data_IF_887560279181
#
_entry.id   IF_887560279181
#
_cell.length_a   1.000
_cell.length_b   1.000
_cell.length_c   1.000
_cell.angle_alpha   90.00
_cell.angle_beta   90.00
_cell.angle_gamma   90.00
#
_symmetry.space_group_name_H-M   'P 1'
#
loop_
_entity.id
_entity.type
_entity.pdbx_description
1 polymer ?
#
# COMPACT_ATOMS: atom_id res chain seq x y z
N UNK A 1 -6.48 7.92 -14.23
CA UNK A 1 -6.22 8.61 -13.61
C UNK A 1 -7.14 9.45 -13.09
N UNK A 2 -7.45 10.70 -14.02
CA UNK A 2 -8.07 11.95 -13.98
C UNK A 2 -9.59 11.07 -13.52
N UNK A 3 -10.49 10.35 -14.72
CA UNK A 3 -11.52 9.92 -14.41
C UNK A 3 -11.60 9.30 -13.06
N UNK A 4 -10.56 8.15 -12.62
CA UNK A 4 -10.86 7.69 -11.71
C UNK A 4 -11.36 8.49 -10.45
N UNK A 5 -10.53 9.69 -10.59
CA UNK A 5 -10.66 10.63 -9.42
C UNK A 5 -12.21 11.23 -9.21
N UNK A 6 -12.63 11.82 -10.43
CA UNK A 6 -14.21 11.96 -10.72
C UNK A 6 -14.85 11.08 -10.08
N UNK A 7 -14.86 9.80 -10.39
CA UNK A 7 -15.54 8.95 -9.82
C UNK A 7 -15.35 8.39 -8.39
N UNK A 8 -14.59 8.86 -8.19
CA UNK A 8 -14.55 9.16 -6.52
C UNK A 8 -15.38 10.27 -6.57
N UNK A 9 -15.10 11.16 -6.16
CA UNK A 9 -15.38 12.60 -6.09
C UNK A 9 -16.60 12.67 -5.87
N UNK A 10 -17.62 11.94 -7.23
CA UNK A 10 -18.71 11.93 -7.23
C UNK A 10 -19.62 10.96 -6.09
N UNK A 11 -19.06 10.13 -6.19
CA UNK A 11 -19.13 8.88 -5.28
C UNK A 11 -19.28 9.55 -3.40
N UNK A 12 -17.99 10.63 -3.24
CA UNK A 12 -18.47 10.81 -2.10
C UNK A 12 -19.03 12.06 -1.61
N UNK A 13 -19.66 12.92 -2.98
CA UNK A 13 -20.21 14.06 -2.98
C UNK A 13 -21.85 13.12 -2.68
N UNK A 14 -22.06 12.63 -3.48
CA UNK A 14 -23.49 11.79 -3.21
C UNK A 14 -23.87 10.95 -2.24
N UNK A 15 -22.58 10.63 -1.41
CA UNK A 15 -22.68 9.79 -0.07
C UNK A 15 -23.05 10.55 0.87
N UNK A 16 -22.66 12.01 0.68
CA UNK A 16 -23.35 12.95 2.01
C UNK A 16 -24.54 13.03 1.88
N UNK A 17 -25.29 12.53 1.24
CA UNK A 17 -26.42 13.30 1.36
C UNK A 17 -27.84 11.70 1.00
N UNK A 18 -26.92 10.84 -0.18
CA UNK A 18 -28.05 9.19 0.09
C UNK A 18 -27.08 7.83 1.09
N UNK A 19 -26.23 8.40 1.65
CA UNK A 19 -25.46 7.52 2.54
C UNK A 19 -24.74 6.25 1.32
N UNK A 20 -23.58 5.60 1.84
CA UNK A 20 -22.39 4.87 0.52
C UNK A 20 -23.56 3.64 -0.16
N UNK A 21 -24.12 3.06 0.17
CA UNK A 21 -25.29 2.19 -0.61
C UNK A 21 -25.62 3.02 -1.50
N UNK A 22 -26.35 3.57 -1.03
CA UNK A 22 -27.43 4.52 -2.63
C UNK A 22 -26.86 5.17 -3.09
N UNK A 23 -25.51 5.84 -2.65
CA UNK A 23 -24.41 6.83 -3.94
C UNK A 23 -23.96 5.76 -4.54
N UNK A 24 -23.27 4.51 -3.76
CA UNK A 24 -22.46 3.64 -4.97
C UNK A 24 -23.87 2.79 -6.05
N UNK A 25 -24.55 2.76 -5.86
CA UNK A 25 -25.42 1.86 -6.27
C UNK A 25 -26.19 3.09 -7.76
N UNK A 26 -26.24 4.19 -7.76
CA UNK A 26 -26.93 5.31 -8.12
C UNK A 26 -25.45 5.21 -9.27
N UNK A 27 -24.35 5.29 -8.92
CA UNK A 27 -23.09 5.45 -9.82
C UNK A 27 -23.09 4.43 -10.88
N UNK A 28 -22.58 2.75 -9.72
CA UNK A 28 -22.81 1.78 -10.99
C UNK A 28 -23.62 1.87 -12.01
N UNK A 29 -25.17 2.13 -11.88
CA UNK A 29 -25.83 2.72 -12.96
C UNK A 29 -25.61 3.16 -14.45
N UNK A 30 -24.44 4.24 -13.76
CA UNK A 30 -24.16 5.05 -14.43
C UNK A 30 -22.57 4.76 -15.49
N UNK A 31 -22.05 3.93 -14.55
CA UNK A 31 -20.24 3.03 -15.00
C UNK A 31 -20.73 2.00 -15.48
N UNK A 32 -20.37 2.06 -17.00
CA UNK A 32 -20.22 0.17 -17.63
C UNK A 32 -19.79 -0.08 -17.14
N UNK A 33 -18.21 0.01 -16.47
CA UNK A 33 -17.07 -0.61 -15.92
C UNK A 33 -16.88 -1.05 -14.75
N UNK A 34 -17.71 -0.84 -13.94
CA UNK A 34 -18.34 -0.94 -13.13
C UNK A 34 -18.88 -2.32 -12.73
N UNK A 35 -18.35 -3.57 -12.33
CA UNK A 35 -18.53 -4.77 -11.80
C UNK A 35 -20.09 -4.96 -10.75
N UNK A 36 -21.14 -5.42 -11.58
CA UNK A 36 -22.47 -5.70 -11.38
C UNK A 36 -22.55 -5.87 -9.84
N UNK A 37 -21.67 -5.91 -9.30
CA UNK A 37 -22.21 -6.53 -7.47
C UNK A 37 -22.63 -5.49 -6.71
N UNK A 38 -23.41 -6.04 -6.07
CA UNK A 38 -24.59 -4.85 -4.80
C UNK A 38 -23.02 -4.65 -4.32
N UNK A 39 -23.39 -3.28 -3.37
CA UNK A 39 -22.60 -2.64 -2.02
C UNK A 39 -22.93 -3.52 -1.24
N UNK A 40 -21.51 -3.48 -0.41
CA UNK A 40 -21.52 -4.72 0.79
C UNK A 40 -20.72 -3.53 1.61
N UNK A 41 -21.57 -3.47 2.69
CA UNK A 41 -21.30 -2.42 3.68
C UNK A 41 -19.97 -3.14 5.00
N UNK A 42 -19.17 -2.67 5.40
CA UNK A 42 -18.35 -3.16 6.67
C UNK A 42 -19.57 -3.50 7.81
N UNK A 43 -19.02 -4.59 8.34
CA UNK A 43 -19.93 -5.19 9.36
C UNK A 43 -19.53 -4.23 10.43
N UNK A 44 -20.61 -3.42 10.89
CA UNK A 44 -20.46 -2.62 12.13
C UNK A 44 -19.48 -1.10 11.96
N UNK A 45 -19.71 -0.86 10.58
CA UNK A 45 -19.50 0.56 9.78
C UNK A 45 -20.41 0.39 8.72
N UNK A 46 -21.65 0.32 8.86
CA UNK A 46 -22.52 0.35 7.67
C UNK A 46 -22.65 1.45 7.15
N UNK A 47 -22.30 2.78 7.58
CA UNK A 47 -22.68 4.25 7.31
C UNK A 47 -21.04 4.97 6.84
N UNK A 48 -20.22 3.96 7.07
CA UNK A 48 -18.51 4.58 6.78
C UNK A 48 -18.78 3.75 5.23
N UNK A 49 -18.06 5.10 4.27
CA UNK A 49 -17.86 4.72 2.88
C UNK A 49 -16.66 3.89 2.82
N UNK A 50 -16.66 2.97 2.05
CA UNK A 50 -15.77 1.89 1.59
C UNK A 50 -15.56 1.55 0.52
N UNK A 51 -15.03 1.77 -0.41
CA UNK A 51 -14.99 2.04 -1.64
C UNK A 51 -13.40 0.74 -2.23
N UNK A 52 -13.38 0.51 -3.41
CA UNK A 52 -12.19 -0.35 -3.96
C UNK A 52 -12.24 0.46 -5.56
N UNK A 53 -10.77 1.27 -5.91
CA UNK A 53 -10.13 1.43 -6.83
C UNK A 53 -9.18 0.54 -7.44
N UNK A 54 -9.70 -0.34 -8.43
CA UNK A 54 -8.88 -1.30 -9.27
C UNK A 54 -8.02 -1.01 -10.53
N UNK A 55 -6.52 -0.81 -9.84
CA UNK A 55 -5.59 -0.45 -11.02
C UNK A 55 -4.66 -1.64 -11.26
N UNK A 56 -3.87 -1.58 -12.15
CA UNK A 56 -2.96 -3.00 -12.35
C UNK A 56 -1.40 -2.01 -11.74
N UNK A 57 -0.65 -3.36 -11.11
CA UNK A 57 0.32 -3.05 -11.03
C UNK A 57 1.42 -2.25 -11.99
N UNK A 58 2.22 -1.22 -11.26
CA UNK A 58 2.51 -0.31 -12.31
C UNK A 58 1.48 1.04 -13.05
N UNK A 59 0.06 0.84 -12.65
CA UNK A 59 -0.67 1.81 -12.91
C UNK A 59 -0.52 3.50 -12.15
N UNK A 60 0.40 3.07 -11.43
CA UNK A 60 0.11 4.77 -10.33
C UNK A 60 -0.63 4.85 -8.70
N UNK A 61 -1.05 3.55 -8.66
CA UNK A 61 -1.72 3.12 -7.15
C UNK A 61 -1.45 4.14 -6.31
N UNK A 62 -0.09 4.36 -5.80
CA UNK A 62 0.48 5.07 -4.37
C UNK A 62 0.12 6.89 -5.22
N UNK A 63 0.58 7.25 -6.50
CA UNK A 63 0.31 8.65 -6.91
C UNK A 63 -1.42 9.08 -6.95
N UNK A 64 -1.90 8.14 -7.43
CA UNK A 64 -3.61 7.94 -6.97
C UNK A 64 -4.23 8.28 -5.63
N UNK A 65 -3.84 7.10 -4.54
CA UNK A 65 -3.92 7.04 -3.34
C UNK A 65 -3.62 8.69 -2.97
N UNK A 66 -2.55 9.02 -2.95
CA UNK A 66 -1.96 10.29 -2.55
C UNK A 66 -2.99 11.58 -3.12
N UNK A 67 -3.39 11.45 -3.99
CA UNK A 67 -4.11 12.47 -5.03
C UNK A 67 -5.72 11.86 -3.97
N UNK A 68 -6.13 10.86 -4.04
CA UNK A 68 -7.43 10.96 -3.45
C UNK A 68 -7.23 11.57 -1.83
N UNK A 69 -6.48 11.61 -1.42
CA UNK A 69 -6.55 12.39 0.05
C UNK A 69 -7.66 13.64 0.08
N UNK A 70 -6.83 14.72 -1.48
CA UNK A 70 -7.26 16.67 -1.27
C UNK A 70 -8.98 15.88 -1.96
N UNK A 71 -9.45 14.86 -2.50
CA UNK A 71 -10.65 14.55 -2.75
C UNK A 71 -11.43 14.05 -1.95
N UNK A 72 -11.20 12.84 -1.16
CA UNK A 72 -11.29 13.03 0.28
C UNK A 72 -11.81 13.99 0.96
N UNK A 73 -10.92 14.81 1.19
CA UNK A 73 -11.03 16.07 2.03
C UNK A 73 -11.99 17.16 1.89
N UNK A 74 -12.41 17.58 0.33
CA UNK A 74 -13.02 18.30 0.13
C UNK A 74 -14.30 17.47 0.10
N UNK A 75 -14.70 16.41 -0.82
CA UNK A 75 -15.86 16.25 -1.10
C UNK A 75 -16.83 15.35 -0.03
N UNK A 76 -16.29 15.08 0.95
CA UNK A 76 -16.62 14.07 2.00
C UNK A 76 -16.55 14.78 3.50
N UNK A 77 -15.12 14.92 3.41
CA UNK A 77 -15.35 14.73 5.07
C UNK A 77 -14.62 16.53 5.22
N UNK A 78 -15.04 17.33 4.40
CA UNK A 78 -15.27 18.91 4.86
C UNK A 78 -13.86 19.37 5.83
N UNK A 79 -12.94 18.77 5.82
CA UNK A 79 -11.73 18.67 6.69
C UNK A 79 -10.44 19.61 5.44
N UNK A 80 -10.31 20.31 6.16
CA UNK A 80 -8.94 21.21 5.51
C UNK A 80 -7.43 20.66 5.50
N UNK A 81 -7.59 19.69 6.94
CA UNK A 81 -6.58 19.28 7.37
C UNK A 81 -7.05 17.66 7.90
N UNK A 82 -7.01 16.86 7.26
CA UNK A 82 -7.20 15.40 7.63
C UNK A 82 -6.39 14.69 8.42
N UNK A 83 -6.58 13.58 9.41
CA UNK A 83 -5.52 12.60 9.70
C UNK A 83 -6.28 11.46 8.68
N UNK A 84 -4.76 10.85 7.83
CA UNK A 84 -5.19 10.00 7.07
C UNK A 84 -4.58 8.67 7.90
N UNK A 85 -4.64 7.84 7.83
CA UNK A 85 -4.38 6.13 7.54
C UNK A 85 -4.17 5.46 6.85
N UNK A 86 -2.49 5.54 6.66
CA UNK A 86 -2.09 4.62 5.00
C UNK A 86 -1.42 3.46 5.19
N UNK A 87 -2.13 2.38 5.25
CA UNK A 87 -1.83 1.05 5.25
C UNK A 87 -1.13 0.44 4.10
N UNK A 88 -0.22 -0.10 4.14
CA UNK A 88 0.34 -1.19 3.20
C UNK A 88 0.59 -2.49 3.57
N UNK A 89 1.03 -3.28 2.88
CA UNK A 89 1.19 -5.27 3.27
C UNK A 89 2.33 -5.45 3.90
N UNK A 90 3.64 -4.68 3.44
CA UNK A 90 4.65 -4.95 4.24
C UNK A 90 5.48 -3.60 4.82
N UNK A 91 6.64 -3.87 5.55
CA UNK A 91 7.45 -3.12 5.97
C UNK A 91 8.52 -2.80 4.66
N UNK A 92 8.80 -3.19 4.03
CA UNK A 92 9.41 -3.30 2.93
C UNK A 92 8.64 -1.95 1.78
N UNK A 93 7.52 -2.00 1.62
CA UNK A 93 6.68 -0.99 1.28
C UNK A 93 6.40 0.38 2.35
N UNK A 94 6.46 -0.16 3.21
CA UNK A 94 5.64 1.04 4.21
C UNK A 94 7.43 1.99 4.05
N UNK A 95 8.36 1.68 4.44
CA UNK A 95 9.52 2.12 4.13
C UNK A 95 9.79 3.19 2.54
N UNK A 96 9.18 2.55 1.57
CA UNK A 96 9.21 3.17 0.01
C UNK A 96 8.18 4.05 -0.01
N UNK A 97 6.71 3.81 0.51
CA UNK A 97 6.01 4.90 0.54
C UNK A 97 6.68 5.94 1.75
N UNK A 98 6.68 5.80 2.68
CA UNK A 98 7.26 6.84 3.54
C UNK A 98 8.39 8.16 2.89
N UNK A 99 9.29 7.10 2.30
CA UNK A 99 10.37 7.34 1.78
C UNK A 99 10.17 8.67 0.25
N UNK A 100 8.80 8.43 -0.36
CA UNK A 100 8.35 9.03 -1.25
C UNK A 100 7.51 9.99 -1.14
N UNK A 101 6.70 9.68 0.04
CA UNK A 101 5.95 10.92 0.22
C UNK A 101 6.88 11.98 1.32
N UNK A 102 8.14 11.66 1.76
CA UNK A 102 8.91 12.53 2.58
C UNK A 102 9.39 13.07 1.55
N UNK A 103 10.12 12.47 0.06
CA UNK A 103 11.23 13.05 -0.75
C UNK A 103 10.34 14.50 -1.35
N UNK A 104 11.02 15.79 -1.47
CA UNK A 104 10.85 16.89 -2.02
C UNK A 104 11.03 16.47 -3.54
N UNK A 105 10.21 17.00 -4.35
CA UNK A 105 9.86 16.90 -6.05
C UNK A 105 9.68 15.39 -6.30
N UNK A 106 9.21 14.70 -5.13
CA UNK A 106 8.84 13.05 -5.49
C UNK A 106 7.68 13.36 -6.36
N UNK A 107 7.05 12.55 -7.50
CA UNK A 107 5.25 12.87 -7.69
C UNK A 107 4.24 12.92 -6.93
N UNK A 108 4.72 11.29 -5.98
CA UNK A 108 3.58 11.52 -4.72
C UNK A 108 3.23 12.63 -3.58
N UNK A 109 4.81 13.35 -3.43
CA UNK A 109 4.91 14.19 -2.52
C UNK A 109 4.21 15.17 -3.37
N UNK A 110 4.45 16.00 -4.41
CA UNK A 110 4.15 17.12 -5.18
C UNK A 110 2.96 16.90 -5.40
N UNK A 111 1.80 15.51 -5.89
CA UNK A 111 0.62 15.46 -5.68
C UNK A 111 -0.09 16.29 -4.38
N UNK A 112 0.76 15.74 -3.21
CA UNK A 112 0.08 16.90 -1.75
C UNK A 112 0.50 18.01 -1.89
N UNK A 113 1.35 18.41 -2.15
CA UNK A 113 1.86 20.36 -1.74
C UNK A 113 1.00 20.25 -2.73
N UNK A 114 0.77 20.11 -3.88
CA UNK A 114 -0.03 21.11 -5.34
C UNK A 114 -1.52 21.33 -4.36
N UNK A 115 -2.73 20.75 -3.47
CA UNK A 115 -3.30 21.05 -2.93
C UNK A 115 -3.05 21.14 -1.31
N UNK A 116 -2.36 20.83 -0.44
CA UNK A 116 -2.22 21.18 0.86
C UNK A 116 -1.10 22.20 1.38
N UNK A 117 -0.01 22.52 0.60
CA UNK A 117 1.04 23.23 0.55
C UNK A 117 2.00 22.59 1.52
N UNK A 118 2.89 23.18 2.18
CA UNK A 118 3.34 22.91 3.26
C UNK A 118 3.22 22.72 4.26
N UNK A 119 1.73 22.02 4.42
CA UNK A 119 0.93 21.86 5.95
C UNK A 119 0.69 20.30 5.61
N UNK A 120 2.07 18.97 5.71
CA UNK A 120 2.31 18.04 5.56
C UNK A 120 3.07 17.79 6.62
N UNK A 121 2.38 16.94 7.71
CA UNK A 121 3.51 15.57 8.61
C UNK A 121 3.01 14.58 7.98
N UNK A 122 4.26 13.70 7.81
CA UNK A 122 4.42 12.26 6.84
C UNK A 122 4.96 11.84 8.13
N UNK A 123 4.30 10.56 8.41
CA UNK A 123 5.11 10.02 10.14
C UNK A 123 4.79 8.58 9.47
N UNK A 124 5.60 7.65 10.18
CA UNK A 124 5.66 6.32 10.63
C UNK A 124 4.80 5.89 11.65
N UNK A 125 3.81 4.69 11.85
CA UNK A 125 3.40 4.56 12.51
C UNK A 125 4.19 4.06 13.98
N UNK A 126 5.46 3.83 13.87
CA UNK A 126 5.94 3.77 14.88
C UNK A 126 5.98 4.48 16.03
N UNK A 127 6.56 5.70 15.26
CA UNK A 127 6.66 7.37 15.48
C UNK A 127 5.95 8.19 16.33
N UNK A 128 4.20 7.67 16.36
CA UNK A 128 2.86 8.30 16.52
C UNK A 128 3.25 9.18 17.22
N UNK A 129 4.02 9.07 18.40
CA UNK A 129 3.97 9.92 19.81
C UNK A 129 4.45 11.08 19.29
N UNK A 130 4.91 11.43 18.38
CA UNK A 130 5.22 12.42 17.88
C UNK A 130 4.36 13.80 17.49
N UNK A 131 3.44 13.04 17.63
CA UNK A 131 2.24 13.75 16.76
C UNK A 131 1.37 14.68 17.91
N UNK A 132 1.49 15.91 17.63
CA UNK A 132 1.12 16.80 18.52
C UNK A 132 -0.41 17.97 18.07
N UNK A 133 -1.35 17.99 19.25
CA UNK A 133 -2.40 18.61 18.80
C UNK A 133 -2.30 19.58 17.59
N UNK A 134 -1.51 20.19 18.01
CA UNK A 134 -1.40 21.32 16.76
C UNK A 134 -0.78 21.02 15.14
N UNK A 135 -0.31 19.49 14.79
CA UNK A 135 -0.17 19.37 13.88
C UNK A 135 -1.23 18.97 13.57
N UNK A 136 -2.43 18.37 14.27
CA UNK A 136 -3.49 17.97 13.60
C UNK A 136 -4.69 19.35 13.31
N UNK A 137 -4.36 20.44 13.84
CA UNK A 137 -4.95 21.75 13.59
C UNK A 137 -4.81 22.32 12.10
N UNK A 138 -3.25 22.38 12.01
CA UNK A 138 -2.51 23.08 11.11
C UNK A 138 -2.27 22.27 9.99
N UNK A 139 -2.30 20.71 10.08
CA UNK A 139 -1.47 19.83 9.03
C UNK A 139 -2.29 18.56 8.72
N UNK A 140 -2.00 18.68 7.49
CA UNK A 140 -2.61 17.20 6.92
C UNK A 140 -1.48 16.25 7.35
N UNK A 141 -2.41 15.41 8.43
CA UNK A 141 -1.31 14.28 8.72
C UNK A 141 -1.49 12.64 8.31
N UNK A 142 -0.58 12.32 8.08
CA UNK A 142 -0.03 10.96 7.51
C UNK A 142 0.15 9.67 7.83
N UNK A 143 -0.20 9.01 8.63
CA UNK A 143 0.48 8.22 9.24
C UNK A 143 0.28 6.84 8.62
N UNK A 144 1.94 5.97 7.85
CA UNK A 144 2.10 5.20 7.14
C UNK A 144 2.28 4.24 8.19
N UNK A 145 1.39 3.38 8.45
CA UNK A 145 1.52 1.69 8.76
C UNK A 145 1.13 0.23 7.76
N UNK A 146 1.67 -0.97 8.61
CA UNK A 146 1.23 -1.84 8.01
C UNK A 146 0.14 -2.45 8.92
N UNK A 147 -0.83 -3.26 8.25
CA UNK A 147 -1.98 -3.73 8.79
C UNK A 147 -1.76 -4.47 10.57
N UNK A 148 -1.05 -5.62 9.84
CA UNK A 148 -0.29 -6.85 11.15
C UNK A 148 0.04 -5.58 12.56
N UNK A 149 0.69 -4.02 12.37
CA UNK A 149 0.70 -3.21 13.54
C UNK A 149 -0.65 -3.17 13.88
N UNK A 150 -1.68 -3.01 13.80
CA UNK A 150 -3.16 -2.68 14.71
C UNK A 150 -3.71 -4.04 14.85
N UNK A 151 -3.62 -5.06 13.60
CA UNK A 151 -4.02 -6.35 13.79
C UNK A 151 -3.12 -7.38 14.83
N UNK A 152 -4.05 -7.59 15.74
CA UNK A 152 -3.82 -7.94 17.11
C UNK A 152 -5.20 -9.07 17.80
N UNK A 153 -4.83 -10.48 18.12
CA UNK A 153 -6.13 -10.97 18.84
C UNK A 153 -6.07 -10.11 20.46
N UNK A 154 -5.19 -10.16 20.97
CA UNK A 154 -4.73 -8.87 22.40
C UNK A 154 -4.35 -7.39 22.07
N UNK A 155 -4.68 -6.57 22.79
CA UNK A 155 -4.54 -5.38 22.56
C UNK A 155 -2.95 -5.25 23.65
N UNK A 156 -3.01 -6.20 24.62
CA UNK A 156 -1.92 -6.33 25.79
C UNK A 156 -0.50 -6.16 25.07
N UNK A 157 0.00 -5.25 25.44
CA UNK A 157 1.52 -4.94 25.11
C UNK A 157 1.72 -4.47 24.16
N UNK A 158 0.95 -3.89 23.35
CA UNK A 158 0.74 -3.37 21.60
C UNK A 158 0.55 -1.90 22.11
N UNK A 159 2.07 -1.33 21.43
CA UNK A 159 2.23 0.16 21.84
C UNK A 159 0.90 1.13 21.29
N UNK A 160 0.54 0.48 19.88
CA UNK A 160 -1.02 1.02 19.28
C UNK A 160 -2.05 1.28 19.88
N UNK A 161 -2.02 -0.01 21.36
CA UNK A 161 -3.23 0.32 22.19
C UNK A 161 -2.95 0.47 23.66
N UNK A 162 -1.26 0.70 23.79
CA UNK A 162 -1.17 0.82 24.83
C UNK A 162 -1.12 2.35 25.15
N UNK A 163 -1.05 2.61 26.97
CA UNK A 163 -1.05 4.35 27.06
C UNK A 163 0.45 4.99 27.01
N UNK A 164 -0.06 6.07 26.85
CA UNK A 164 1.76 6.86 26.31
C UNK A 164 1.19 8.07 27.21
N UNK A 165 2.04 9.09 27.66
CA UNK A 165 2.02 10.10 28.30
C UNK A 165 2.44 11.39 27.36
N UNK A 166 2.74 10.75 25.96
CA UNK A 166 3.12 11.56 25.43
C UNK A 166 2.09 12.34 24.66
N UNK A 167 0.95 11.53 24.49
CA UNK A 167 -0.26 11.89 23.79
C UNK A 167 -1.39 12.48 24.81
N UNK A 168 -1.09 12.90 26.06
CA UNK A 168 -2.13 13.14 27.08
C UNK A 168 -2.54 14.70 26.47
N UNK A 169 -2.00 15.66 25.67
CA UNK A 169 -2.33 16.88 25.23
C UNK A 169 -3.19 16.59 24.21
N UNK A 170 -3.38 15.67 23.18
CA UNK A 170 -4.73 15.47 22.28
C UNK A 170 -5.63 15.25 23.37
N UNK A 171 -5.68 15.07 24.47
CA UNK A 171 -6.98 14.42 25.11
C UNK A 171 -7.72 15.29 26.58
N UNK A 172 -6.08 16.50 26.69
CA UNK A 172 -7.00 17.57 27.78
C UNK A 172 -8.94 18.29 27.11
N UNK A 173 -8.89 18.53 26.34
CA UNK A 173 -10.41 19.12 26.25
C UNK A 173 -11.19 17.98 26.02
N UNK A 174 -10.72 16.63 25.83
CA UNK A 174 -11.85 15.56 25.66
C UNK A 174 -13.13 15.45 27.01
N UNK A 175 -14.60 15.66 26.35
CA UNK A 175 -15.41 15.23 27.56
C UNK A 175 -15.43 13.49 28.00
N UNK A 176 -14.86 13.42 29.31
CA UNK A 176 -15.03 12.55 29.92
C UNK A 176 -15.93 11.21 29.73
N UNK A 177 -17.50 11.90 29.31
CA UNK A 177 -18.25 10.71 28.37
C UNK A 177 -18.26 10.39 26.98
N UNK A 178 -17.19 10.70 26.12
CA UNK A 178 -17.13 11.01 24.79
C UNK A 178 -17.07 9.34 24.22
N UNK A 179 -17.69 8.96 23.57
CA UNK A 179 -18.13 7.53 23.22
C UNK A 179 -17.16 6.67 22.40
N UNK A 180 -17.03 5.54 22.22
CA UNK A 180 -16.21 4.42 21.20
C UNK A 180 -14.71 4.69 21.84
N UNK A 181 -13.96 6.02 22.67
CA UNK A 181 -12.87 5.94 23.78
C UNK A 181 -12.78 4.35 24.66
N UNK A 182 -11.52 3.85 24.40
CA UNK A 182 -10.95 3.29 26.20
C UNK A 182 -10.62 3.73 26.96
N UNK A 183 -10.95 3.02 27.35
CA UNK A 183 -10.78 3.72 29.19
C UNK A 183 -9.97 2.48 30.19
N UNK A 184 -9.17 2.95 30.94
CA UNK A 184 -8.95 2.34 32.51
C UNK A 184 -10.43 1.76 33.51
N UNK A 185 -9.72 0.89 34.43
CA UNK A 185 -10.85 0.49 35.46
C UNK A 185 -11.53 1.50 35.97
N UNK A 186 -11.36 2.66 36.53
CA UNK A 186 -11.49 4.02 37.29
C UNK A 186 -12.39 4.64 36.09
N UNK A 187 -12.75 4.80 34.67
CA UNK A 187 -12.59 5.54 33.91
C UNK A 187 -11.74 6.43 33.43
N UNK A 188 -11.03 6.67 33.74
CA UNK A 188 -10.26 7.62 32.87
C UNK A 188 -9.63 7.18 31.32
N UNK A 189 -9.36 8.45 30.30
CA UNK A 189 -9.43 8.00 29.48
C UNK A 189 -7.81 7.47 28.94
N UNK A 190 -7.73 6.36 28.35
CA UNK A 190 -6.55 6.10 28.21
C UNK A 190 -5.76 7.24 27.03
N UNK A 191 -4.63 7.21 26.90
CA UNK A 191 -3.99 7.94 25.82
C UNK A 191 -3.06 7.30 25.26
N UNK A 192 -3.94 6.37 23.94
CA UNK A 192 -3.82 5.38 23.22
C UNK A 192 -3.72 6.22 22.43
N UNK A 193 -2.85 5.69 21.07
CA UNK A 193 -3.03 6.05 19.24
C UNK A 193 -4.07 5.28 19.10
N UNK A 194 -4.85 4.26 19.26
CA UNK A 194 -5.96 4.06 18.75
C UNK A 194 -7.06 4.90 19.37
N UNK A 195 -6.70 5.26 20.57
CA UNK A 195 -7.93 6.78 21.19
C UNK A 195 -7.89 7.81 20.07
N UNK A 196 -6.43 7.87 19.89
CA UNK A 196 -6.55 9.47 19.00
C UNK A 196 -7.05 9.23 17.30
N UNK A 197 -6.80 7.93 16.80
CA UNK A 197 -7.49 7.49 15.85
C UNK A 197 -9.08 7.64 16.07
N UNK A 198 -9.56 6.73 17.24
CA UNK A 198 -10.97 7.18 16.95
C UNK A 198 -11.19 8.58 17.34
N UNK A 199 -10.83 8.94 18.15
CA UNK A 199 -11.55 10.71 18.56
C UNK A 199 -11.19 11.74 16.62
N UNK A 200 -10.57 11.47 16.20
CA UNK A 200 -10.52 12.13 14.84
C UNK A 200 -10.35 11.57 13.77
N UNK A 201 -11.27 10.36 13.41
CA UNK A 201 -11.63 9.37 12.35
C UNK A 201 -11.26 9.49 11.51
N UNK A 202 -10.38 8.83 11.04
CA UNK A 202 -9.10 9.12 9.81
C UNK A 202 -9.76 8.63 8.82
N UNK A 203 -9.31 9.07 7.38
CA UNK A 203 -9.56 8.82 6.44
C UNK A 203 -8.69 7.58 6.24
N UNK A 204 -8.90 6.08 6.05
CA UNK A 204 -8.03 5.03 6.18
C UNK A 204 -7.68 5.03 4.11
N UNK A 205 -6.61 4.94 3.98
CA UNK A 205 -5.94 4.43 2.52
C UNK A 205 -5.57 3.23 2.54
N UNK A 206 -5.84 1.76 1.72
CA UNK A 206 -5.39 0.27 1.88
C UNK A 206 -4.99 0.52 0.44
N UNK A 207 -3.42 0.01 0.67
CA UNK A 207 -2.72 0.05 -0.80
C UNK A 207 -2.52 -1.68 -0.54
N UNK A 208 -2.64 -2.38 -1.87
CA UNK A 208 -2.75 -3.40 -2.18
C UNK A 208 -3.91 -4.46 -1.18
N UNK A 209 -4.89 -4.11 -1.14
CA UNK A 209 -6.20 -4.08 -0.67
C UNK A 209 -6.14 -6.36 -0.71
N UNK A 210 -5.57 -7.10 -1.24
CA UNK A 210 -6.00 -8.12 -1.73
C UNK A 210 -5.77 -9.22 -0.22
N UNK A 211 -5.23 -9.05 0.47
CA UNK A 211 -5.27 -9.73 2.16
C UNK A 211 -5.82 -9.45 3.24
N UNK A 212 -6.56 -7.97 2.85
CA UNK A 212 -7.12 -7.68 3.75
C UNK A 212 -8.56 -8.03 4.23
N UNK A 213 -9.17 -8.75 3.72
CA UNK A 213 -10.63 -9.35 3.67
C UNK A 213 -11.24 -10.17 4.85
N UNK A 214 -10.26 -10.64 5.95
CA UNK A 214 -10.53 -11.09 6.82
C UNK A 214 -10.85 -10.29 7.89
N UNK A 215 -11.72 -11.38 8.90
CA UNK A 215 -12.82 -11.04 10.40
C UNK A 215 -11.44 -10.20 11.06
N UNK A 216 -10.31 -10.39 11.01
CA UNK A 216 -9.43 -9.58 11.94
C UNK A 216 -8.98 -8.21 10.94
N UNK A 217 -9.14 -7.97 10.08
CA UNK A 217 -9.26 -6.54 9.31
C UNK A 217 -10.72 -5.95 9.50
N UNK A 218 -11.33 -6.43 9.85
CA UNK A 218 -12.74 -5.39 9.98
C UNK A 218 -12.83 -5.16 11.11
N UNK A 219 -12.34 -6.00 12.40
CA UNK A 219 -12.31 -5.93 13.51
C UNK A 219 -11.02 -4.38 13.97
N UNK A 220 -10.44 -4.35 12.61
CA UNK A 220 -9.20 -3.18 13.42
C UNK A 220 -10.03 -1.99 12.75
N UNK A 221 -10.26 -1.80 11.90
CA UNK A 221 -11.62 -1.02 11.15
C UNK A 221 -12.51 -0.59 12.00
N UNK A 222 -13.14 -1.47 12.80
CA UNK A 222 -14.30 -1.29 13.57
C UNK A 222 -13.93 -0.46 15.24
N UNK A 223 -12.52 -1.00 15.32
CA UNK A 223 -11.34 -0.31 16.46
C UNK A 223 -11.51 1.25 16.42
N UNK A 224 -11.13 1.72 14.96
CA UNK A 224 -9.90 3.00 14.54
C UNK A 224 -11.34 3.92 14.24
N UNK A 225 -12.81 3.05 13.71
CA UNK A 225 -13.82 4.32 13.82
C UNK A 225 -13.87 5.27 12.44
N UNK A 226 -12.83 4.63 11.28
CA UNK A 226 -12.50 5.70 10.43
C UNK A 226 -14.02 6.24 9.74
N UNK A 227 -13.60 7.57 9.06
CA UNK A 227 -14.38 8.26 8.66
C UNK A 227 -14.77 7.92 6.90
N UNK A 228 -13.88 7.45 6.11
CA UNK A 228 -13.95 6.66 4.65
C UNK A 228 -12.61 5.76 4.36
N UNK A 229 -13.20 4.84 3.83
CA UNK A 229 -12.16 3.57 3.26
C UNK A 229 -11.83 3.61 1.59
N UNK A 230 -11.09 3.75 1.70
CA UNK A 230 -10.56 3.84 0.27
C UNK A 230 -9.91 2.80 -0.30
N UNK A 231 -9.47 1.72 -0.82
CA UNK A 231 -8.83 0.46 -1.16
C UNK A 231 -8.21 0.59 -2.74
N UNK A 232 -6.83 0.48 -2.45
CA UNK A 232 -6.25 0.35 -4.05
C UNK A 232 -5.66 -1.02 -4.35
N UNK A 233 -5.92 -1.73 -5.28
CA UNK A 233 -5.61 -2.91 -5.50
C UNK A 233 -5.54 -3.29 -7.15
N UNK A 234 -4.67 -4.23 -7.74
CA UNK A 234 -4.52 -5.01 -8.98
C UNK A 234 -5.72 -6.49 -8.72
N UNK A 235 -5.84 -6.67 -7.69
CA UNK A 235 -6.54 -7.96 -7.28
C UNK A 235 -7.17 -7.79 -6.35
N UNK A 236 -8.71 -7.01 -6.33
CA UNK A 236 -9.09 -6.85 -5.99
C UNK A 236 -10.10 -8.23 -5.09
N UNK A 237 -10.37 -8.54 -3.95
CA UNK A 237 -11.52 -9.25 -3.00
C UNK A 237 -12.82 -9.49 -3.55
N UNK A 238 -13.61 -10.38 -3.59
CA UNK A 238 -14.60 -11.10 -3.96
C UNK A 238 -15.92 -9.98 -3.03
N UNK A 239 -15.45 -9.38 -2.04
CA UNK A 239 -16.04 -8.46 -1.74
C UNK A 239 -15.98 -6.87 -1.86
N UNK A 240 -15.14 -6.84 -2.81
CA UNK A 240 -14.63 -5.42 -2.24
C UNK A 240 -15.51 -4.81 -3.06
N UNK A 241 -16.01 -3.28 -3.00
CA UNK A 241 -16.50 -2.57 -3.57
C UNK A 241 -16.08 -1.87 -4.87
N UNK A 242 -16.53 -2.36 -6.01
CA UNK A 242 -15.24 -1.89 -6.71
C UNK A 242 -15.77 -0.50 -7.40
N UNK A 243 -15.80 0.56 -7.47
CA UNK A 243 -16.38 1.89 -7.88
C UNK A 243 -15.75 1.84 -8.90
N UNK A 244 -14.66 2.08 -9.65
CA UNK A 244 -13.91 2.12 -10.65
C UNK A 244 -12.64 1.01 -10.62
N UNK A 245 -12.36 0.26 -12.19
CA UNK A 245 -11.43 0.02 -12.44
C UNK A 245 -11.28 0.00 -14.40
N UNK A 246 -9.83 0.19 -14.20
CA UNK A 246 -9.02 0.36 -14.92
C UNK A 246 -8.31 -0.68 -15.32
N UNK A 247 -8.31 -1.26 -17.00
CA UNK A 247 -7.59 -2.18 -17.29
C UNK A 247 -6.28 -2.29 -17.89
N UNK A 248 -5.81 -3.50 -17.73
CA UNK A 248 -4.19 -2.97 -18.08
C UNK A 248 -3.86 -3.01 -19.51
N UNK A 249 -4.67 -3.08 -20.86
CA UNK A 249 -5.19 -2.61 -22.04
C UNK A 249 -5.16 -0.89 -21.62
N UNK A 250 -6.10 -0.55 -21.00
CA UNK A 250 -6.15 1.13 -21.00
C UNK A 250 -4.80 1.84 -20.94
N UNK A 251 -4.24 1.53 -19.84
CA UNK A 251 -3.05 1.64 -19.11
C UNK A 251 -1.57 1.14 -20.77
N UNK A 252 -1.66 0.37 -21.39
CA UNK A 252 -0.93 0.26 -22.48
C UNK A 252 -1.35 1.53 -23.50
N UNK A 253 -2.61 1.29 -23.36
CA UNK A 253 -3.15 2.41 -24.68
C UNK A 253 -2.28 4.24 -24.24
N UNK A 254 -2.44 4.28 -23.15
CA UNK A 254 -1.48 5.40 -22.28
C UNK A 254 0.10 5.49 -22.04
N UNK A 255 0.47 4.42 -22.85
CA UNK A 255 2.31 4.56 -22.56
C UNK A 255 2.52 4.19 -21.19
N UNK A 256 1.53 4.23 -20.36
CA UNK A 256 1.51 4.14 -18.63
C UNK A 256 2.18 2.51 -18.16
N UNK A 257 1.73 1.32 -18.90
CA UNK A 257 2.58 -0.31 -18.56
C UNK A 257 4.01 -0.58 -19.24
N UNK A 258 4.96 -0.39 -18.75
CA UNK A 258 6.06 -1.02 -19.36
C UNK A 258 5.86 -2.25 -20.14
N UNK A 259 5.61 -2.36 -20.79
CA UNK A 259 5.33 -3.76 -22.34
C UNK A 259 6.82 -3.39 -23.23
N UNK A 260 6.95 -4.49 -24.27
CA UNK A 260 6.19 -5.77 -23.96
C UNK A 260 6.65 -6.34 -22.75
N UNK A 261 5.64 -7.51 -22.26
CA UNK A 261 6.09 -8.21 -20.97
C UNK A 261 5.58 -10.09 -21.91
N UNK A 262 6.69 -10.38 -22.51
CA UNK A 262 7.15 -11.66 -23.63
C UNK A 262 6.98 -13.11 -22.39
N UNK A 263 6.29 -13.73 -22.30
CA UNK A 263 6.26 -15.43 -22.11
C UNK A 263 6.53 -16.01 -22.71
N UNK A 264 7.31 -16.69 -22.08
CA UNK A 264 8.06 -18.35 -22.81
C UNK A 264 7.59 -19.56 -21.54
N UNK A 265 7.74 -20.98 -22.54
CA UNK A 265 7.39 -21.68 -21.73
C UNK A 265 8.46 -22.68 -22.11
N UNK A 266 9.12 -23.43 -20.86
CA UNK A 266 9.94 -24.18 -21.11
C UNK A 266 9.70 -25.90 -20.90
N UNK A 267 10.22 -26.83 -21.10
CA UNK A 267 10.06 -28.05 -20.95
C UNK A 267 10.63 -28.32 -19.93
N UNK A 268 12.34 -27.87 -19.64
CA UNK A 268 12.76 -27.91 -18.17
C UNK A 268 13.21 -26.43 -17.64
N UNK A 269 13.75 -26.39 -16.16
CA UNK A 269 13.82 -25.72 -15.35
C UNK A 269 15.25 -24.88 -15.92
N UNK A 270 16.33 -25.48 -16.46
CA UNK A 270 17.54 -25.13 -16.83
C UNK A 270 17.23 -24.75 -17.71
N UNK A 271 16.48 -24.99 -19.08
CA UNK A 271 16.31 -24.09 -20.27
C UNK A 271 15.95 -22.80 -19.79
N UNK A 272 14.90 -22.72 -19.07
CA UNK A 272 14.26 -21.37 -18.96
C UNK A 272 15.36 -20.95 -17.96
N UNK A 273 16.21 -21.30 -17.42
CA UNK A 273 17.43 -20.15 -16.14
C UNK A 273 18.46 -19.81 -17.55
N UNK A 274 18.81 -21.05 -18.87
CA UNK A 274 19.30 -20.47 -19.76
C UNK A 274 18.90 -19.19 -20.36
N UNK A 275 17.17 -19.30 -20.85
CA UNK A 275 16.50 -18.22 -21.95
C UNK A 275 16.68 -17.16 -20.96
N UNK A 276 16.35 -16.85 -19.78
CA UNK A 276 16.78 -16.08 -18.96
C UNK A 276 18.42 -14.98 -18.73
N UNK A 277 19.39 -16.04 -18.92
CA UNK A 277 20.92 -15.74 -18.96
C UNK A 277 20.68 -15.15 -20.47
N UNK A 278 20.59 -15.37 -21.53
CA UNK A 278 20.30 -15.37 -22.50
C UNK A 278 19.52 -13.77 -22.95
N UNK A 279 18.76 -13.45 -22.49
CA UNK A 279 17.47 -12.35 -22.46
C UNK A 279 18.72 -11.08 -21.60
N UNK A 280 18.76 -11.63 -20.39
CA UNK A 280 19.30 -10.47 -19.49
C UNK A 280 20.87 -10.11 -19.92
N UNK A 281 21.65 -10.67 -20.75
CA UNK A 281 22.35 -10.35 -21.74
C UNK A 281 21.93 -9.23 -22.98
N UNK A 282 20.81 -9.91 -23.60
CA UNK A 282 20.29 -9.10 -24.48
C UNK A 282 19.72 -7.66 -24.22
N UNK A 283 19.40 -7.57 -22.75
CA UNK A 283 18.96 -6.67 -22.31
C UNK A 283 20.20 -5.59 -21.94
N UNK A 284 21.01 -6.04 -21.78
CA UNK A 284 22.32 -5.48 -21.10
C UNK A 284 22.86 -4.61 -21.85
N UNK A 285 23.27 -5.46 -23.01
CA UNK A 285 23.80 -4.87 -24.23
C UNK A 285 22.65 -3.34 -25.13
N UNK A 286 21.47 -3.62 -24.84
CA UNK A 286 20.62 -2.65 -25.38
C UNK A 286 20.62 -1.41 -24.36
N UNK A 287 20.53 -1.76 -23.30
CA UNK A 287 20.72 -0.96 -21.51
C UNK A 287 22.31 0.13 -22.09
N UNK A 288 23.31 -0.15 -21.85
CA UNK A 288 24.57 0.37 -22.40
C UNK A 288 24.56 1.57 -23.93
N UNK A 289 23.51 0.97 -24.40
CA UNK A 289 23.30 2.39 -25.70
C UNK A 289 22.42 3.24 -25.57
N UNK A 290 21.57 2.98 -23.94
CA UNK A 290 20.27 4.04 -23.69
C UNK A 290 21.14 5.20 -22.78
N UNK A 291 20.33 6.36 -22.86
CA UNK A 291 20.84 7.47 -22.18
C UNK A 291 21.06 6.98 -20.51
N UNK A 292 20.18 6.33 -20.43
CA UNK A 292 20.04 6.41 -18.39
C UNK A 292 20.31 4.67 -18.86
N UNK A 293 21.51 4.52 -18.70
CA UNK A 293 21.79 2.77 -17.96
C UNK A 293 21.00 2.15 -16.97
N UNK A 294 20.33 1.48 -17.26
CA UNK A 294 19.30 0.34 -16.27
C UNK A 294 20.26 -0.71 -16.16
N UNK A 295 20.72 -1.40 -15.20
CA UNK A 295 21.54 -2.45 -14.69
C UNK A 295 20.05 -3.58 -14.61
N UNK A 296 20.13 -4.74 -16.04
CA UNK A 296 19.44 -5.97 -15.68
C UNK A 296 19.63 -6.83 -14.93
N UNK A 297 18.17 -7.38 -14.15
CA UNK A 297 18.41 -8.50 -13.10
C UNK A 297 17.76 -9.54 -13.84
N UNK A 298 18.13 -10.67 -13.50
CA UNK A 298 17.26 -11.96 -13.23
C UNK A 298 16.63 -12.28 -12.32
N UNK A 299 15.29 -12.45 -11.90
CA UNK A 299 14.52 -12.73 -10.53
C UNK A 299 14.33 -14.37 -11.16
N UNK A 300 14.77 -15.27 -9.82
CA UNK A 300 14.43 -16.42 -10.02
C UNK A 300 13.47 -16.91 -9.07
N UNK A 301 12.84 -17.12 -8.85
CA UNK A 301 11.59 -18.03 -7.99
C UNK A 301 12.05 -19.42 -7.98
N UNK A 302 12.48 -20.14 -6.92
CA UNK A 302 12.77 -21.16 -6.72
C UNK A 302 11.76 -21.87 -5.58
N UNK A 303 11.36 -23.14 -5.73
CA UNK A 303 10.80 -23.68 -4.80
C UNK A 303 11.32 -24.10 -3.72
N UNK A 304 10.32 -23.96 -2.67
CA UNK A 304 10.30 -24.35 -0.70
C UNK A 304 11.52 -25.76 -0.79
N UNK A 305 11.88 -25.49 0.34
CA UNK A 305 12.61 -27.10 1.17
C UNK A 305 12.05 -28.00 0.57
N UNK A 306 12.73 -29.14 0.76
CA UNK A 306 12.03 -30.41 0.35
C UNK A 306 11.42 -30.68 -1.22
N UNK A 307 11.33 -29.67 -2.31
CA UNK A 307 10.87 -29.62 -3.41
C UNK A 307 12.41 -29.93 -4.96
N UNK A 308 11.88 -30.34 -5.77
CA UNK A 308 13.12 -30.24 -6.52
C UNK A 308 14.45 -29.79 -7.08
N UNK A 309 13.54 -28.19 -7.00
CA UNK A 309 13.98 -26.80 -7.68
C UNK A 309 14.00 -26.46 -6.74
N UNK A 310 15.26 -26.29 -5.35
CA UNK A 310 15.59 -25.41 -4.80
C UNK A 310 16.10 -24.39 -5.09
N UNK A 311 16.51 -23.30 -4.36
CA UNK A 311 17.36 -22.38 -4.30
C UNK A 311 19.08 -22.74 -4.32
N UNK A 312 18.89 -23.68 -3.65
CA UNK A 312 20.19 -24.04 -3.49
C UNK A 312 21.27 -25.05 -5.00
N UNK A 313 20.10 -25.52 -5.53
CA UNK A 313 20.29 -26.65 -7.09
C UNK A 313 20.24 -25.23 -8.31
N UNK A 314 19.45 -24.55 -7.78
CA UNK A 314 19.13 -23.49 -9.07
C UNK A 314 20.72 -22.34 -8.74
N UNK A 315 21.11 -22.08 -7.14
CA UNK A 315 22.46 -21.57 -7.66
C UNK A 315 23.63 -22.29 -8.28
N UNK A 316 23.88 -23.55 -7.35
CA UNK A 316 24.97 -24.68 -8.30
C UNK A 316 24.74 -25.07 -9.30
N UNK A 317 23.85 -24.96 -10.19
CA UNK A 317 23.57 -24.85 -11.47
C UNK A 317 24.25 -23.49 -11.82
N UNK A 318 23.69 -22.53 -11.80
CA UNK A 318 24.56 -20.79 -12.53
C UNK A 318 25.71 -21.02 -12.27
N UNK A 319 26.76 -21.59 -11.39
CA UNK A 319 28.01 -21.61 -10.77
C UNK A 319 28.61 -22.74 -11.92
N UNK A 320 28.12 -23.40 -11.68
CA UNK A 320 28.88 -25.18 -12.19
C UNK A 320 28.35 -24.70 -13.34
N UNK A 321 27.49 -24.98 -14.08
CA UNK A 321 26.99 -25.27 -15.54
C UNK A 321 27.31 -23.91 -16.29
N UNK A 322 26.52 -22.79 -15.78
CA UNK A 322 26.60 -21.90 -16.64
C UNK A 322 27.86 -20.79 -16.45
N UNK A 323 28.69 -21.12 -15.67
CA UNK A 323 30.06 -20.17 -15.11
C UNK A 323 29.82 -19.18 -14.55
N UNK A 324 28.49 -18.48 -14.13
CA UNK A 324 28.67 -17.61 -13.38
C UNK A 324 29.10 -16.99 -12.07
N UNK A 325 29.85 -16.07 -12.12
CA UNK A 325 31.03 -15.90 -10.77
C UNK A 325 29.65 -15.79 -9.79
N UNK A 326 30.16 -16.19 -8.31
CA UNK A 326 29.49 -16.24 -7.18
C UNK A 326 28.98 -14.91 -6.54
N UNK A 327 29.96 -14.27 -7.41
CA UNK A 327 29.50 -12.76 -6.57
C UNK A 327 28.25 -12.06 -7.46
N UNK A 328 27.73 -12.32 -8.69
CA UNK A 328 27.05 -11.83 -9.61
C UNK A 328 25.44 -12.55 -8.77
N UNK A 329 25.47 -13.60 -7.80
CA UNK A 329 24.25 -14.21 -7.09
C UNK A 329 24.17 -13.77 -6.13
N UNK A 330 22.79 -13.58 -5.94
CA UNK A 330 22.80 -13.28 -4.18
C UNK A 330 21.09 -14.21 -4.36
N UNK A 331 20.75 -14.31 -2.70
CA UNK A 331 20.09 -15.01 -2.22
C UNK A 331 18.99 -14.57 -1.24
N UNK A 332 17.56 -14.13 -1.68
CA UNK A 332 16.36 -13.82 -0.68
C UNK A 332 15.61 -14.19 -0.56
N UNK A 333 15.48 -15.01 0.58
CA UNK A 333 14.52 -15.61 1.38
C UNK A 333 14.44 -14.82 2.70
N UNK A 334 13.40 -15.49 3.44
CA UNK A 334 13.19 -15.40 5.11
C UNK A 334 14.48 -15.86 5.61
N UNK A 335 15.15 -16.83 5.56
CA UNK A 335 16.54 -17.31 6.62
C UNK A 335 17.82 -16.38 5.64
N UNK A 336 18.00 -15.95 4.90
CA UNK A 336 19.17 -16.29 3.87
C UNK A 336 18.51 -14.13 2.85
N UNK A 337 19.64 -13.67 3.67
CA UNK A 337 18.90 -11.86 2.94
C UNK A 337 20.32 -11.01 2.60
N UNK A 338 20.83 -12.11 1.64
CA UNK A 338 21.95 -11.55 0.57
C UNK A 338 21.96 -9.90 0.52
N UNK A 339 20.57 -9.58 -0.14
CA UNK A 339 19.97 -8.07 -0.75
C UNK A 339 20.11 -7.05 0.60
N UNK A 340 19.96 -7.09 2.10
CA UNK A 340 19.75 -6.64 2.90
C UNK A 340 21.00 -5.20 2.88
N UNK A 341 20.49 -3.89 2.88
CA UNK A 341 21.47 -2.64 2.49
C UNK A 341 21.93 -2.68 0.96
N UNK A 342 21.52 -3.46 0.16
CA UNK A 342 22.50 -3.93 -1.09
C UNK A 342 21.37 -3.00 -2.19
N UNK A 343 21.96 -1.61 -2.71
CA UNK A 343 21.23 -1.05 -4.03
C UNK A 343 21.59 -1.63 -5.18
N UNK A 344 20.36 -2.67 -5.63
CA UNK A 344 20.25 -2.98 -6.91
C UNK A 344 20.34 -2.16 -8.46
N UNK A 345 19.59 -0.57 -8.09
CA UNK A 345 20.06 0.13 -8.73
C UNK A 345 21.35 0.69 -9.41
N UNK A 346 21.70 0.88 -8.35
CA UNK A 346 23.31 1.37 -8.68
C UNK A 346 23.74 0.20 -10.20
N UNK A 347 24.59 1.67 -10.99
CA UNK A 347 25.26 0.10 -12.10
C UNK A 347 25.92 -0.47 -11.85
N UNK A 348 26.88 0.03 -10.81
CA UNK A 348 28.36 -0.55 -10.38
C UNK A 348 28.09 -2.12 -9.47
N UNK A 349 27.09 -2.06 -9.33
CA UNK A 349 26.14 -3.82 -8.38
C UNK A 349 26.49 -4.53 -9.14
N UNK A 350 27.53 -5.42 -8.86
CA UNK A 350 27.97 -6.77 -9.50
C UNK A 350 26.94 -7.73 -9.70
N UNK A 351 25.68 -7.81 -8.93
CA UNK A 351 24.46 -8.42 -8.47
C UNK A 351 23.46 -8.69 -9.97
N UNK A 352 23.33 -9.75 -10.05
CA UNK A 352 22.62 -10.19 -11.70
C UNK A 352 21.65 -11.18 -11.92
N UNK A 353 21.85 -11.82 -10.85
CA UNK A 353 20.96 -12.76 -10.43
C UNK A 353 20.31 -13.02 -8.95
N UNK A 354 19.54 -13.10 -9.04
CA UNK A 354 18.42 -12.77 -7.42
C UNK A 354 17.70 -13.92 -7.45
N UNK A 355 18.12 -15.18 -6.72
CA UNK A 355 17.31 -16.51 -6.66
C UNK A 355 16.12 -16.18 -4.82
N UNK A 356 15.20 -16.28 -4.80
CA UNK A 356 14.26 -16.44 -4.34
C UNK A 356 12.91 -17.49 -4.01
N UNK A 357 12.34 -17.41 -2.56
CA UNK A 357 11.70 -18.45 -2.74
C UNK A 357 9.91 -18.16 -2.70
N UNK A 358 10.30 -17.09 -1.83
CA UNK A 358 8.41 -16.10 -1.62
C UNK A 358 8.41 -14.35 -2.69
N UNK A 359 9.44 -13.88 -2.88
CA UNK A 359 9.56 -12.77 -3.05
C UNK A 359 8.43 -11.85 -4.09
N UNK A 360 7.43 -12.98 -4.85
CA UNK A 360 6.46 -12.33 -5.69
C UNK A 360 5.00 -12.90 -5.11
N UNK A 361 5.41 -12.63 -3.32
CA UNK A 361 3.52 -12.79 -2.57
C UNK A 361 3.75 -11.80 -1.97
#
# INVERSE_FOLDING_TARGET
QRETLEWLRRYLEETRFAGPQAAFDTLRQQNPQTERTPYRPLAGLEEVPYICLRLPTGGGKTYLAARSIAVAAQAYLEQEHPLVLWMVPTNTIRAQTLATLKKPGHPNRLALEAVFGGQLLVIDIADFTQIRPQDMQDKVVIVVGTLQTLRVNSTEGRKVYAHHEDLEAHFVSVPPNTPGLERFENGTIKFSFRNLLTLHRPLVIIDEAHNNTSELSVEVLQRIQPACIIEFTATPATNSNILHAISALELKAEEMIKLPIVLTQHETWQEAVRDSILTRQKLHDLAKIDRDYIHPIVLIQAEEHGHEVTFDIIRQFLIDQEKIEPERIAVATGAQRELDGVNLLDPRNPIEFVITIEALK
#
